data_IF_426854972322
#
_entry.id   IF_426854972322
#
_cell.length_a   1.000
_cell.length_b   1.000
_cell.length_c   1.000
_cell.angle_alpha   90.00
_cell.angle_beta   90.00
_cell.angle_gamma   90.00
#
_symmetry.space_group_name_H-M   'P 1'
#
loop_
_entity.id
_entity.type
_entity.pdbx_description
1 polymer ?
#
# COMPACT_ATOMS: atom_id res chain seq x y z
N UNK A 1 11.63 -34.62 -18.55
CA UNK A 1 12.05 -33.13 -18.38
C UNK A 1 11.39 -32.46 -17.78
N UNK A 2 11.61 -32.10 -16.78
CA UNK A 2 11.34 -30.45 -16.00
C UNK A 2 11.68 -29.59 -16.87
N UNK A 3 10.76 -28.65 -17.56
CA UNK A 3 10.96 -27.77 -18.38
C UNK A 3 11.81 -26.41 -17.01
N UNK A 4 13.22 -26.37 -17.63
CA UNK A 4 13.68 -24.77 -16.94
C UNK A 4 12.63 -23.78 -16.92
N UNK A 5 12.30 -23.30 -15.28
CA UNK A 5 11.33 -22.25 -15.41
C UNK A 5 12.25 -20.96 -16.14
N UNK A 6 11.40 -20.00 -16.92
CA UNK A 6 12.06 -18.89 -17.70
C UNK A 6 12.61 -18.18 -16.32
N UNK A 7 13.67 -17.73 -15.98
CA UNK A 7 14.53 -17.00 -15.20
C UNK A 7 13.84 -15.66 -15.33
N UNK A 8 13.68 -15.13 -14.88
CA UNK A 8 12.82 -13.37 -14.75
C UNK A 8 13.89 -12.79 -14.95
N UNK A 9 14.71 -12.40 -16.41
CA UNK A 9 15.68 -11.95 -16.63
C UNK A 9 15.92 -10.31 -17.25
N UNK A 10 14.63 -10.22 -16.71
CA UNK A 10 14.15 -8.46 -16.34
C UNK A 10 13.81 -8.03 -15.28
N UNK A 11 14.36 -6.77 -14.65
CA UNK A 11 14.41 -6.48 -13.83
C UNK A 11 12.65 -5.22 -13.68
N UNK A 12 11.64 -5.67 -13.00
CA UNK A 12 10.25 -5.18 -13.19
C UNK A 12 10.53 -3.76 -13.16
N UNK A 13 9.38 -3.12 -13.84
CA UNK A 13 9.84 -1.52 -14.43
C UNK A 13 9.44 -0.54 -13.67
N UNK A 14 8.57 -0.84 -12.86
CA UNK A 14 7.79 -0.13 -11.32
C UNK A 14 9.07 0.50 -10.56
N UNK A 15 10.17 -0.52 -10.19
CA UNK A 15 11.34 -0.80 -9.45
C UNK A 15 12.43 0.06 -10.07
N UNK A 16 12.52 0.56 -11.40
CA UNK A 16 13.26 1.58 -12.17
C UNK A 16 12.59 3.28 -11.68
N UNK A 17 11.17 3.43 -11.24
CA UNK A 17 10.65 4.69 -10.65
C UNK A 17 10.46 4.42 -9.44
N UNK A 18 11.28 5.35 -8.97
CA UNK A 18 11.53 5.52 -7.26
C UNK A 18 10.34 6.42 -6.76
N UNK A 19 10.27 7.57 -7.74
CA UNK A 19 9.09 8.80 -7.29
C UNK A 19 7.86 7.85 -7.23
N UNK A 20 7.43 6.97 -7.70
CA UNK A 20 6.08 5.79 -7.60
C UNK A 20 6.22 5.95 -5.97
N UNK A 21 7.22 5.27 -5.42
CA UNK A 21 7.38 4.64 -4.05
C UNK A 21 7.31 6.23 -3.31
N UNK A 22 8.26 7.33 -3.36
CA UNK A 22 7.91 8.26 -2.70
C UNK A 22 6.16 8.54 -2.81
N UNK A 23 5.26 8.68 -3.71
CA UNK A 23 4.23 9.02 -4.04
C UNK A 23 3.45 8.06 -3.13
N UNK A 24 3.51 7.04 -3.05
CA UNK A 24 3.00 5.98 -2.63
C UNK A 24 2.94 6.11 -0.77
N UNK A 25 4.06 6.70 -0.64
CA UNK A 25 4.70 6.80 1.07
C UNK A 25 4.15 8.25 1.48
N UNK A 26 3.74 9.40 0.37
CA UNK A 26 3.13 10.16 0.93
C UNK A 26 1.90 9.82 1.34
N UNK A 27 1.02 9.10 0.39
CA UNK A 27 -0.58 8.19 0.12
C UNK A 27 -0.53 7.99 1.90
N UNK A 28 0.26 6.66 1.99
CA UNK A 28 0.10 6.17 3.09
C UNK A 28 0.10 7.15 4.41
N UNK A 29 1.22 8.07 4.35
CA UNK A 29 1.20 9.12 5.73
C UNK A 29 -0.18 10.00 5.77
N UNK A 30 -0.16 10.16 4.64
CA UNK A 30 -1.82 11.01 4.50
C UNK A 30 -2.80 10.15 5.05
N UNK A 31 -3.12 9.32 4.63
CA UNK A 31 -4.16 7.32 4.82
C UNK A 31 -4.10 7.63 6.38
N UNK A 32 -2.55 7.53 6.48
CA UNK A 32 -2.26 6.52 7.68
C UNK A 32 -2.67 7.79 9.34
N UNK A 33 -2.07 9.37 8.33
CA UNK A 33 -2.61 10.75 9.55
C UNK A 33 -4.64 10.57 9.76
N UNK A 34 -5.18 10.71 8.55
CA UNK A 34 -6.16 10.86 8.40
C UNK A 34 -7.32 9.40 9.41
N UNK A 35 -6.80 8.45 8.97
CA UNK A 35 -7.46 7.26 9.90
C UNK A 35 -7.46 7.88 11.52
N UNK A 36 -6.38 8.14 11.84
CA UNK A 36 -6.07 8.38 12.91
C UNK A 36 -7.01 9.63 13.62
N UNK A 37 -7.51 10.98 12.69
CA UNK A 37 -7.73 12.25 12.92
C UNK A 37 -9.53 11.68 13.10
N UNK A 38 -10.15 11.18 12.00
CA UNK A 38 -10.95 10.47 12.09
C UNK A 38 -11.47 9.71 13.08
N UNK A 39 -10.29 8.57 13.98
CA UNK A 39 -11.60 7.93 14.85
C UNK A 39 -10.69 8.44 16.12
N UNK A 40 -10.19 9.84 16.28
CA UNK A 40 -10.00 10.43 17.29
C UNK A 40 -10.42 11.64 17.27
N UNK A 41 -12.35 11.66 17.76
CA UNK A 41 -12.92 13.20 17.70
C UNK A 41 -12.80 14.34 18.74
N UNK A 42 -11.48 14.16 19.15
CA UNK A 42 -10.57 14.89 20.36
C UNK A 42 -11.28 16.18 20.20
N UNK A 43 -10.95 17.35 21.72
CA UNK A 43 -11.10 18.57 21.57
C UNK A 43 -10.26 19.23 20.76
N UNK A 44 -10.50 20.22 19.42
CA UNK A 44 -10.03 21.07 18.73
C UNK A 44 -8.30 21.25 17.99
N UNK A 45 -7.97 20.72 17.04
CA UNK A 45 -7.08 20.82 16.54
C UNK A 45 -6.56 21.94 16.52
N UNK A 46 -4.72 21.89 16.68
CA UNK A 46 -4.20 20.65 17.19
C UNK A 46 -3.75 20.36 18.54
N UNK A 47 -4.19 19.40 19.47
CA UNK A 47 -3.14 18.93 20.85
C UNK A 47 -2.47 18.01 20.39
N UNK A 48 -1.25 18.27 21.32
CA UNK A 48 -0.28 17.21 21.29
C UNK A 48 -0.33 16.00 21.43
N UNK A 49 -1.17 15.59 21.82
CA UNK A 49 -1.91 14.18 21.90
C UNK A 49 -2.02 13.97 20.40
N UNK A 50 -3.27 14.85 19.36
CA UNK A 50 -3.53 14.52 18.39
C UNK A 50 -2.49 14.21 17.37
N UNK A 51 -1.87 14.98 17.25
CA UNK A 51 -0.37 15.12 16.71
C UNK A 51 0.17 13.75 16.97
N UNK A 52 0.35 13.33 18.17
CA UNK A 52 1.38 12.17 18.26
C UNK A 52 0.60 10.98 17.81
N UNK A 53 -0.62 11.12 17.18
CA UNK A 53 -1.20 9.77 17.37
C UNK A 53 -1.48 9.44 15.95
N UNK A 54 -2.02 10.97 15.50
CA UNK A 54 -1.85 11.32 13.89
C UNK A 54 -0.53 10.69 12.83
N UNK A 55 0.78 11.43 13.84
CA UNK A 55 1.76 10.71 13.21
C UNK A 55 2.60 9.01 13.73
N UNK A 56 1.96 8.74 14.80
CA UNK A 56 1.77 7.20 14.43
C UNK A 56 1.43 6.52 13.30
N UNK A 57 -0.03 7.07 13.21
CA UNK A 57 -0.70 6.37 12.67
C UNK A 57 0.16 6.16 10.88
N UNK A 58 0.62 7.31 10.49
CA UNK A 58 1.02 7.79 9.00
C UNK A 58 2.36 6.97 8.72
N UNK A 59 2.97 6.86 10.32
CA UNK A 59 4.75 6.09 10.03
C UNK A 59 4.50 4.70 10.11
N UNK A 60 3.20 4.13 11.26
CA UNK A 60 2.42 2.68 10.47
C UNK A 60 2.06 2.29 9.05
N UNK A 61 0.93 3.34 8.50
CA UNK A 61 0.76 2.90 7.53
C UNK A 61 2.34 2.98 6.10
N UNK A 62 3.24 3.81 6.55
CA UNK A 62 4.10 4.50 5.37
C UNK A 62 5.13 3.23 5.34
N UNK A 63 5.20 2.67 6.89
CA UNK A 63 6.78 1.64 6.61
C UNK A 63 6.10 -0.04 7.27
N UNK A 64 5.26 0.54 7.96
CA UNK A 64 5.04 -1.20 9.10
C UNK A 64 4.80 -2.30 7.96
N UNK A 65 4.24 -2.60 6.78
CA UNK A 65 4.32 -3.26 5.84
C UNK A 65 5.48 -3.86 4.83
N UNK A 66 6.39 -2.50 4.85
CA UNK A 66 7.64 -2.83 4.23
C UNK A 66 8.91 -3.08 5.69
N UNK A 67 8.48 -2.82 6.62
CA UNK A 67 9.30 -3.43 7.89
C UNK A 67 8.74 -4.72 8.22
N UNK A 68 7.37 -5.60 8.22
CA UNK A 68 7.20 -6.74 8.23
C UNK A 68 7.73 -7.51 7.20
N UNK A 69 7.86 -7.32 6.04
CA UNK A 69 8.50 -7.52 4.34
C UNK A 69 9.72 -8.14 4.91
N UNK A 70 10.67 -7.25 6.01
CA UNK A 70 12.39 -6.87 6.18
C UNK A 70 12.23 -8.46 6.74
N UNK A 71 11.50 -7.94 7.92
CA UNK A 71 11.39 -9.23 8.84
C UNK A 71 11.41 -10.28 8.52
N UNK A 72 9.95 -10.72 8.19
CA UNK A 72 9.38 -11.76 7.88
C UNK A 72 9.48 -12.92 7.00
N UNK A 73 10.34 -11.88 6.02
CA UNK A 73 10.34 -12.95 4.64
C UNK A 73 11.88 -12.98 3.86
N UNK A 74 12.45 -14.47 3.69
CA UNK A 74 13.46 -14.00 3.10
C UNK A 74 13.89 -13.84 1.95
N UNK A 75 15.23 -13.24 2.21
CA UNK A 75 15.44 -12.40 1.10
C UNK A 75 16.30 -11.95 0.37
N UNK A 76 16.63 -11.73 -0.48
CA UNK A 76 18.14 -11.52 -1.89
C UNK A 76 18.37 -10.41 -2.11
N UNK A 77 19.50 -10.29 -1.40
CA UNK A 77 20.69 -9.06 -0.98
C UNK A 77 20.43 -8.57 -0.04
N UNK A 78 21.09 -7.33 -0.45
CA UNK A 78 20.95 -6.08 1.08
C UNK A 78 19.83 -5.26 1.00
N UNK A 79 18.08 -5.87 1.42
CA UNK A 79 17.62 -4.59 1.44
C UNK A 79 17.44 -3.67 2.90
N UNK A 80 17.21 -2.45 3.19
CA UNK A 80 17.37 -1.79 3.79
C UNK A 80 15.89 -1.72 4.13
N UNK A 81 15.84 -1.18 5.72
CA UNK A 81 14.07 -0.49 5.97
C UNK A 81 14.10 0.69 5.34
N UNK A 82 13.09 0.99 5.10
CA UNK A 82 12.54 2.25 4.16
C UNK A 82 13.06 3.41 5.06
N UNK A 83 12.26 2.83 6.40
CA UNK A 83 12.84 4.37 6.97
C UNK A 83 14.16 4.96 7.41
N UNK A 84 15.07 4.64 6.76
CA UNK A 84 16.54 4.89 7.13
C UNK A 84 17.07 4.98 5.48
N UNK A 85 16.09 5.42 4.33
CA UNK A 85 16.34 6.49 3.37
C UNK A 85 15.27 8.37 4.04
N UNK A 86 16.09 8.97 4.25
CA UNK A 86 15.24 10.70 4.40
C UNK A 86 14.31 10.92 3.46
N UNK A 87 14.34 10.75 2.38
CA UNK A 87 13.25 10.97 1.09
C UNK A 87 12.51 10.10 1.16
N UNK A 88 12.07 8.84 2.09
CA UNK A 88 11.26 8.02 1.80
C UNK A 88 10.16 8.91 3.63
N UNK A 89 11.20 8.74 4.27
CA UNK A 89 10.39 9.75 5.88
C UNK A 89 10.33 10.49 5.15
N UNK A 90 10.69 11.69 4.58
CA UNK A 90 9.98 12.87 4.30
C UNK A 90 8.69 13.03 3.72
N UNK A 91 9.04 12.27 2.85
CA UNK A 91 7.36 11.65 1.68
C UNK A 91 6.18 11.50 2.78
N UNK A 92 6.75 10.32 3.72
CA UNK A 92 5.84 9.92 4.38
C UNK A 92 5.08 11.32 5.50
N UNK A 93 6.09 12.13 5.95
CA UNK A 93 5.87 13.10 7.21
C UNK A 93 5.00 14.31 6.22
N UNK A 94 5.26 14.46 4.74
CA UNK A 94 4.50 15.41 4.18
C UNK A 94 3.34 15.17 3.69
N UNK A 95 2.88 13.39 3.58
CA UNK A 95 1.69 12.77 3.62
C UNK A 95 1.02 12.99 4.76
N UNK A 96 1.16 13.03 6.41
CA UNK A 96 0.98 13.39 7.61
C UNK A 96 0.60 14.78 7.51
N UNK A 97 1.29 15.67 7.35
CA UNK A 97 1.11 17.17 7.00
C UNK A 97 -0.10 17.24 6.15
N UNK A 98 -0.32 16.96 4.78
CA UNK A 98 -1.54 17.25 4.44
C UNK A 98 -2.51 16.72 5.06
N UNK A 99 -2.75 15.64 5.87
CA UNK A 99 -3.74 15.32 6.13
C UNK A 99 -4.15 15.90 7.38
N UNK A 100 -3.36 16.75 7.67
CA UNK A 100 -3.39 17.67 8.79
C UNK A 100 -4.30 18.88 8.51
N UNK A 101 -3.89 19.28 7.67
CA UNK A 101 -4.43 20.55 6.63
C UNK A 101 -5.89 20.18 5.83
N UNK A 102 -5.95 19.09 5.46
CA UNK A 102 -6.74 18.67 3.94
C UNK A 102 -8.02 18.01 5.04
N UNK A 103 -8.08 17.56 6.33
CA UNK A 103 -8.79 16.34 6.74
C UNK A 103 -10.31 17.40 7.74
N UNK A 104 -9.58 18.55 8.11
CA UNK A 104 -10.96 19.63 8.61
C UNK A 104 -11.45 20.48 7.27
N UNK A 105 -10.52 20.64 6.35
CA UNK A 105 -11.11 21.83 5.12
C UNK A 105 -11.75 20.90 3.79
N UNK A 106 -11.72 19.60 3.69
CA UNK A 106 -11.68 19.44 2.11
C UNK A 106 -13.30 19.55 1.98
N UNK A 107 -14.41 19.17 2.95
CA UNK A 107 -15.93 19.02 2.80
C UNK A 107 -16.28 20.22 1.66
N UNK A 108 -15.18 21.71 1.74
CA UNK A 108 -15.71 22.86 0.74
C UNK A 108 -15.00 22.93 -0.29
N UNK A 109 -13.56 23.03 -0.07
CA UNK A 109 -12.81 23.36 -1.10
C UNK A 109 -12.61 22.45 -2.14
N UNK A 110 -12.87 21.15 -2.27
CA UNK A 110 -12.79 20.12 -3.22
C UNK A 110 -14.03 19.93 -4.24
N UNK A 111 -14.95 19.59 -3.17
CA UNK A 111 -16.39 19.96 -3.61
C UNK A 111 -16.91 20.83 -4.71
N UNK A 112 -16.50 22.42 -4.04
CA UNK A 112 -16.53 23.33 -5.01
C UNK A 112 -15.38 23.63 -6.15
N UNK A 113 -14.62 23.04 -5.55
CA UNK A 113 -13.14 22.89 -7.46
C UNK A 113 -13.36 21.75 -8.34
N UNK A 114 -14.38 20.79 -7.96
CA UNK A 114 -14.27 19.76 -8.60
C UNK A 114 -14.94 19.17 -8.97
N UNK A 115 -16.52 19.33 -7.80
CA UNK A 115 -17.99 19.06 -7.92
C UNK A 115 -18.30 16.98 -7.78
N UNK A 116 -16.95 16.86 -7.06
CA UNK A 116 -16.72 15.50 -6.60
C UNK A 116 -16.70 15.83 -4.81
N UNK A 117 -17.37 14.59 -4.35
CA UNK A 117 -17.24 14.60 -2.93
C UNK A 117 -15.79 14.02 -2.16
N UNK A 118 -15.44 14.55 -1.14
CA UNK A 118 -14.11 14.57 -0.78
C UNK A 118 -13.66 13.17 -0.53
N UNK A 119 -14.92 12.34 -0.21
CA UNK A 119 -14.57 10.90 0.21
C UNK A 119 -14.52 10.00 -1.04
N UNK A 120 -14.63 10.60 -2.01
CA UNK A 120 -14.52 10.02 -3.34
C UNK A 120 -13.37 10.18 -3.37
N UNK A 121 -12.70 11.58 -3.52
CA UNK A 121 -11.26 11.76 -4.14
C UNK A 121 -10.31 10.86 -3.23
N UNK A 122 -10.91 10.83 -2.05
CA UNK A 122 -9.89 9.83 -1.27
C UNK A 122 -9.61 8.26 -1.38
N UNK A 123 -10.89 7.41 -1.25
CA UNK A 123 -11.44 5.97 -2.15
C UNK A 123 -10.51 6.15 -3.12
N UNK A 124 -10.24 6.86 -4.36
CA UNK A 124 -9.60 7.00 -5.60
C UNK A 124 -8.23 7.04 -5.07
N UNK A 125 -7.40 7.50 -4.55
CA UNK A 125 -6.44 7.73 -4.09
C UNK A 125 -5.36 6.75 -3.36
N UNK A 126 -6.80 6.46 -2.67
CA UNK A 126 -6.49 4.86 -2.05
C UNK A 126 -6.17 3.46 -2.75
N UNK A 127 -7.24 3.60 -3.82
CA UNK A 127 -7.13 2.83 -4.57
C UNK A 127 -5.85 2.67 -5.53
N UNK A 128 -4.91 4.09 -5.87
CA UNK A 128 -4.17 4.42 -6.39
C UNK A 128 -3.08 3.83 -5.70
N UNK A 129 -3.10 3.90 -4.47
CA UNK A 129 -2.40 3.53 -3.75
C UNK A 129 -1.93 2.12 -3.55
N UNK A 130 -2.95 1.37 -3.38
CA UNK A 130 -2.92 -0.27 -2.91
C UNK A 130 -2.40 -0.46 -4.41
N UNK A 131 -2.81 -0.44 -5.70
CA UNK A 131 -2.11 -0.53 -6.72
C UNK A 131 -0.58 -0.45 -7.17
N UNK A 132 0.22 0.82 -6.32
CA UNK A 132 1.34 1.18 -6.56
C UNK A 132 2.13 0.13 -5.46
N UNK A 133 1.56 -0.40 -4.28
CA UNK A 133 2.38 -1.14 -3.47
C UNK A 133 1.83 -2.57 -3.91
N UNK A 134 1.13 -3.60 -4.47
CA UNK A 134 0.96 -4.66 -4.78
C UNK A 134 2.06 -4.37 -6.23
N UNK A 135 2.08 -3.89 -7.31
CA UNK A 135 2.89 -3.71 -8.19
C UNK A 135 4.33 -4.02 -7.81
N UNK A 136 4.63 -2.90 -6.61
CA UNK A 136 6.55 -3.05 -5.99
C UNK A 136 6.49 -4.52 -5.57
N UNK A 137 5.28 -4.54 -3.98
CA UNK A 137 5.60 -5.74 -3.50
C UNK A 137 5.40 -6.96 -4.22
N UNK A 138 4.68 -7.34 -5.49
CA UNK A 138 4.44 -8.36 -6.50
C UNK A 138 6.41 -8.73 -7.11
N UNK A 139 6.89 -7.52 -7.60
CA UNK A 139 7.97 -7.09 -8.02
C UNK A 139 9.43 -7.94 -7.47
N UNK A 140 8.91 -6.71 -5.96
CA UNK A 140 10.15 -7.84 -5.12
C UNK A 140 10.07 -8.66 -4.44
N UNK A 141 9.10 -9.46 -4.28
CA UNK A 141 8.47 -10.81 -3.93
C UNK A 141 9.14 -11.49 -5.14
N UNK A 142 9.06 -11.87 -6.41
CA UNK A 142 9.24 -12.37 -7.65
C UNK A 142 10.84 -12.58 -7.72
N UNK A 143 11.53 -11.44 -7.32
CA UNK A 143 12.70 -11.50 -7.46
C UNK A 143 13.33 -12.29 -6.14
N UNK A 144 12.56 -12.33 -5.10
CA UNK A 144 13.40 -12.74 -3.87
C UNK A 144 12.86 -14.77 -3.56
N UNK A 145 11.91 -14.93 -4.82
CA UNK A 145 11.66 -16.20 -4.97
C UNK A 145 12.12 -16.91 -6.32
N UNK A 146 13.09 -16.30 -7.12
CA UNK A 146 13.65 -16.93 -8.23
C UNK A 146 14.48 -18.23 -7.68
N UNK A 147 15.04 -18.50 -6.10
CA UNK A 147 15.79 -20.04 -5.89
C UNK A 147 14.93 -20.55 -5.44
N UNK A 148 13.22 -20.53 -6.03
CA UNK A 148 12.62 -21.49 -5.31
C UNK A 148 11.81 -22.51 -6.35
N UNK A 149 12.34 -24.04 -5.96
CA UNK A 149 11.89 -25.08 -6.59
C UNK A 149 10.74 -25.26 -7.88
N UNK A 150 9.87 -24.60 -6.54
CA UNK A 150 8.23 -25.37 -6.89
C UNK A 150 7.08 -24.14 -7.22
N UNK A 151 6.61 -23.72 -8.33
CA UNK A 151 6.28 -22.68 -9.08
C UNK A 151 5.01 -22.74 -8.18
N UNK A 152 3.68 -23.45 -7.83
CA UNK A 152 3.25 -23.41 -6.74
C UNK A 152 3.70 -22.47 -5.55
N UNK A 153 5.20 -23.09 -4.78
CA UNK A 153 5.52 -22.26 -3.28
C UNK A 153 5.76 -20.65 -3.44
N UNK A 154 6.38 -20.90 -5.42
CA UNK A 154 6.88 -19.19 -5.28
C UNK A 154 5.54 -18.64 -5.27
N UNK A 155 4.40 -18.97 -5.68
CA UNK A 155 3.08 -17.95 -6.31
C UNK A 155 2.52 -17.92 -4.23
N UNK A 156 2.69 -18.30 -3.68
CA UNK A 156 2.22 -18.44 -2.58
C UNK A 156 3.12 -17.73 -1.66
N UNK A 157 4.19 -17.68 -1.60
CA UNK A 157 5.16 -16.78 -1.61
C UNK A 157 5.09 -15.33 -1.50
N UNK A 158 4.80 -15.72 -3.01
CA UNK A 158 4.84 -13.83 -3.22
C UNK A 158 3.23 -13.35 -3.26
N UNK A 159 2.36 -14.25 -2.82
CA UNK A 159 0.99 -13.98 -2.20
C UNK A 159 1.47 -12.93 -1.11
N UNK A 160 1.83 -13.98 0.01
CA UNK A 160 1.78 -13.66 1.54
C UNK A 160 3.04 -12.56 1.25
N UNK A 161 3.93 -12.27 0.63
CA UNK A 161 5.02 -11.47 1.00
C UNK A 161 5.04 -10.28 0.31
N UNK A 162 3.59 -10.29 -0.66
CA UNK A 162 3.31 -9.27 -1.17
C UNK A 162 1.95 -8.29 -0.43
N UNK A 163 1.53 -8.80 0.19
CA UNK A 163 0.16 -9.24 0.89
C UNK A 163 1.19 -8.05 2.26
N UNK A 164 1.84 -8.90 2.87
CA UNK A 164 2.45 -8.18 3.67
C UNK A 164 2.96 -7.08 3.54
N UNK A 165 3.92 -7.28 2.65
CA UNK A 165 4.04 -5.20 2.13
C UNK A 165 3.11 -4.52 1.82
N UNK A 166 2.09 -5.01 1.42
CA UNK A 166 0.90 -3.83 1.09
C UNK A 166 0.29 -3.48 1.94
N UNK A 167 -0.33 -4.22 2.69
CA UNK A 167 -1.75 -4.28 3.60
C UNK A 167 -0.86 -4.35 5.14
N UNK A 168 0.60 -4.33 5.30
CA UNK A 168 0.92 -4.65 7.12
C UNK A 168 0.74 -3.20 7.82
N UNK A 169 1.46 -2.40 7.26
CA UNK A 169 1.11 -1.32 7.50
C UNK A 169 -0.70 -0.66 8.34
N UNK A 170 -1.22 -0.82 7.36
CA UNK A 170 -3.02 -0.54 7.58
C UNK A 170 -2.89 -1.44 8.59
N UNK A 171 -2.79 -2.81 8.74
CA UNK A 171 -2.94 -3.88 9.65
C UNK A 171 -2.31 -3.62 10.79
N UNK A 172 -1.29 -2.77 11.30
CA UNK A 172 -0.76 -2.41 12.24
C UNK A 172 -1.04 -1.41 12.64
N UNK A 173 -1.94 -0.69 12.12
CA UNK A 173 -2.10 0.94 12.24
C UNK A 173 -4.05 0.48 12.95
N UNK A 174 -4.63 -0.66 12.28
CA UNK A 174 -5.78 -0.57 12.85
C UNK A 174 -6.02 -1.82 14.05
N UNK A 175 -4.62 -2.61 13.92
CA UNK A 175 -4.60 -3.61 15.50
C UNK A 175 -4.46 -2.48 16.55
N UNK A 176 -2.64 -1.36 16.74
CA UNK A 176 -2.82 -0.36 17.55
C UNK A 176 -3.90 0.43 17.59
N UNK A 177 -4.46 1.05 16.86
CA UNK A 177 -5.93 1.79 17.13
C UNK A 177 -6.74 0.80 18.02
N UNK A 178 -7.28 -0.20 17.91
CA UNK A 178 -8.20 -0.85 18.39
C UNK A 178 -7.62 -1.52 20.16
N UNK A 179 -6.40 -1.64 20.09
CA UNK A 179 -5.77 -2.23 21.32
C UNK A 179 -5.73 -1.05 22.31
N UNK A 180 -5.95 0.08 21.96
CA UNK A 180 -5.47 1.20 22.51
C UNK A 180 -7.22 2.41 23.09
N UNK A 181 -7.96 2.63 22.24
CA UNK A 181 -8.70 2.92 21.97
C UNK A 181 -10.59 2.21 22.24
N UNK A 182 -10.26 0.59 22.34
CA UNK A 182 -11.52 0.37 21.95
C UNK A 182 -12.31 0.29 20.68
N UNK A 183 -13.40 -0.40 20.66
CA UNK A 183 -14.38 -0.57 19.28
C UNK A 183 -15.24 0.87 19.20
N UNK A 184 -15.73 1.13 17.69
CA UNK A 184 -16.25 0.65 16.95
C UNK A 184 -16.10 -0.51 15.68
N UNK A 185 -16.84 -1.68 15.40
CA UNK A 185 -16.82 -1.81 13.67
C UNK A 185 -15.37 -3.33 13.53
N UNK A 186 -15.75 -4.29 13.56
CA UNK A 186 -15.19 -5.86 13.35
C UNK A 186 -13.89 -5.43 11.96
N UNK A 187 -13.25 -6.99 12.33
CA UNK A 187 -12.48 -6.93 11.26
C UNK A 187 -10.88 -6.38 11.31
N UNK A 188 -9.74 -6.10 11.52
CA UNK A 188 -8.62 -5.58 11.00
C UNK A 188 -9.33 -4.90 9.71
N UNK A 189 -9.57 -3.39 9.07
CA UNK A 189 -9.86 -3.48 7.87
C UNK A 189 -9.79 -4.16 6.79
N UNK A 190 -8.09 -4.13 7.00
CA UNK A 190 -7.59 -4.38 5.84
C UNK A 190 -6.97 -5.96 5.79
N UNK A 191 -8.21 -6.87 6.72
CA UNK A 191 -8.36 -8.34 7.30
C UNK A 191 -9.54 -8.71 6.32
N UNK A 192 -10.39 -7.42 5.99
CA UNK A 192 -11.94 -8.13 5.47
C UNK A 192 -11.62 -8.85 4.37
N UNK A 193 -12.48 -9.67 3.91
CA UNK A 193 -12.76 -10.56 2.82
C UNK A 193 -13.19 -8.97 1.64
N UNK A 194 -13.48 -8.23 1.85
CA UNK A 194 -13.93 -7.16 0.94
C UNK A 194 -12.49 -6.47 0.41
N UNK A 195 -11.37 -6.78 0.90
CA UNK A 195 -10.16 -5.99 0.80
C UNK A 195 -9.34 -7.02 0.44
N UNK A 196 -9.46 -8.84 0.97
CA UNK A 196 -7.97 -9.45 1.17
C UNK A 196 -8.32 -9.46 -0.36
N UNK A 197 -9.68 -10.43 -0.77
CA UNK A 197 -9.94 -10.95 -2.06
C UNK A 197 -9.40 -10.16 -3.57
N UNK A 198 -9.61 -8.98 -3.37
CA UNK A 198 -9.21 -8.25 -4.95
C UNK A 198 -8.11 -7.84 -4.50
N UNK A 199 -6.75 -7.70 -3.49
CA UNK A 199 -5.60 -7.85 -3.31
C UNK A 199 -4.70 -9.38 -3.43
N UNK A 200 -5.64 -10.55 -3.04
CA UNK A 200 -4.86 -11.64 -3.65
C UNK A 200 -5.37 -11.76 -5.61
N UNK A 201 -5.95 -10.99 -6.04
CA UNK A 201 -6.74 -11.31 -7.07
C UNK A 201 -5.72 -10.05 -7.92
N UNK A 202 -5.49 -9.04 -7.38
CA UNK A 202 -4.67 -8.09 -7.65
C UNK A 202 -2.97 -8.86 -8.20
N UNK A 203 -2.59 -9.18 -6.94
CA UNK A 203 -1.00 -9.59 -6.45
C UNK A 203 -1.16 -10.86 -8.30
N UNK A 204 -2.15 -12.15 -7.86
CA UNK A 204 -1.89 -13.09 -8.86
C UNK A 204 -1.96 -12.56 -10.66
N UNK A 205 -2.83 -11.73 -10.33
CA UNK A 205 -2.94 -10.89 -11.98
C UNK A 205 -1.48 -10.35 -12.08
N UNK A 206 -0.88 -9.49 -11.49
CA UNK A 206 0.47 -8.36 -11.71
C UNK A 206 1.57 -9.80 -11.35
N UNK A 207 1.59 -11.04 -11.34
CA UNK A 207 2.55 -11.78 -11.13
C UNK A 207 2.49 -12.77 -12.56
N UNK A 208 1.30 -12.54 -13.02
CA UNK A 208 1.20 -13.36 -14.32
C UNK A 208 1.14 -12.55 -15.22
N UNK A 209 1.36 -10.77 -15.50
CA UNK A 209 2.23 -9.84 -16.34
C UNK A 209 3.42 -9.57 -16.13
N UNK A 210 4.25 -9.91 -15.40
CA UNK A 210 5.34 -9.85 -15.17
C UNK A 210 6.57 -11.32 -15.71
N UNK A 211 5.25 -12.13 -15.29
CA UNK A 211 5.85 -13.74 -15.79
C UNK A 211 5.22 -13.98 -17.65
N UNK A 212 4.65 -12.83 -18.39
CA UNK A 212 4.27 -12.66 -19.60
C UNK A 212 5.21 -12.45 -20.75
N UNK A 213 5.73 -13.41 -21.53
CA UNK A 213 6.57 -13.34 -22.55
C UNK A 213 6.78 -12.04 -23.35
N UNK A 214 7.54 -11.05 -23.17
CA UNK A 214 7.04 -9.31 -23.01
C UNK A 214 7.06 -8.32 -22.23
N UNK A 215 7.06 -8.93 -20.70
CA UNK A 215 7.31 -8.10 -20.26
C UNK A 215 8.37 -7.14 -19.39
N UNK A 216 9.08 -7.31 -20.39
CA UNK A 216 10.22 -5.92 -20.63
C UNK A 216 9.27 -4.66 -20.46
N UNK A 217 8.62 -4.23 -21.13
CA UNK A 217 7.48 -3.12 -21.80
C UNK A 217 6.89 -2.76 -20.40
N UNK A 218 7.23 -1.49 -20.40
CA UNK A 218 7.34 -0.50 -19.08
C UNK A 218 5.32 0.25 -19.69
N UNK A 219 5.17 -0.07 -21.10
CA UNK A 219 4.13 0.02 -21.43
C UNK A 219 2.96 -0.70 -20.48
N UNK A 220 3.04 -2.08 -20.76
CA UNK A 220 2.54 -3.02 -20.28
C UNK A 220 2.63 -2.91 -18.89
N UNK A 221 3.56 -3.13 -17.86
CA UNK A 221 3.79 -3.35 -16.61
C UNK A 221 2.93 -2.10 -15.81
N UNK A 222 3.28 -0.75 -16.16
CA UNK A 222 2.79 0.73 -16.18
C UNK A 222 1.69 0.88 -16.59
N UNK A 223 1.30 1.25 -18.10
CA UNK A 223 0.84 1.58 -18.70
C UNK A 223 -0.58 0.56 -18.78
N UNK A 224 -1.19 -0.73 -18.19
CA UNK A 224 -2.01 -1.18 -18.51
C UNK A 224 -2.43 -1.99 -16.74
N UNK A 225 -0.71 -2.48 -16.54
CA UNK A 225 -1.17 -3.18 -15.72
C UNK A 225 -1.47 -2.34 -14.12
N UNK A 226 -1.20 -0.98 -13.72
CA UNK A 226 -1.29 -0.22 -12.23
C UNK A 226 -2.93 0.23 -13.13
N UNK A 227 -3.16 0.29 -13.92
CA UNK A 227 -4.76 0.90 -13.96
C UNK A 227 -5.23 -0.13 -13.74
N UNK A 228 -5.53 -1.45 -14.48
CA UNK A 228 -6.21 -2.47 -14.04
C UNK A 228 -6.19 -2.95 -12.88
N UNK A 229 -5.15 -2.81 -11.94
CA UNK A 229 -4.96 -2.66 -10.37
C UNK A 229 -5.93 -1.94 -9.48
N UNK A 230 -5.76 -0.42 -9.89
CA UNK A 230 -6.60 0.51 -9.60
C UNK A 230 -8.43 0.37 -9.88
N UNK A 231 -8.55 -0.22 -11.39
CA UNK A 231 -9.84 -0.67 -11.76
C UNK A 231 -10.32 -2.01 -10.93
N UNK A 232 -9.53 -2.75 -9.90
CA UNK A 232 -9.84 -3.84 -9.39
C UNK A 232 -10.11 -3.47 -8.17
N UNK A 233 -9.37 -2.39 -7.46
CA UNK A 233 -9.82 -2.31 -6.16
C UNK A 233 -10.92 -1.30 -6.03
N UNK A 234 -11.00 -0.29 -7.33
CA UNK A 234 -12.08 0.92 -7.32
C UNK A 234 -13.86 -0.30 -7.89
N UNK A 235 -13.37 -0.74 -8.44
CA UNK A 235 -14.68 -1.82 -8.39
C UNK A 235 -15.33 -3.26 -7.49
N UNK A 236 -14.12 -3.25 -6.40
CA UNK A 236 -14.30 -4.11 -5.30
C UNK A 236 -15.40 -3.10 -4.25
N UNK A 237 -15.27 -2.34 -4.29
CA UNK A 237 -16.13 -0.75 -3.90
C UNK A 237 -15.02 -1.06 -2.15
N UNK A 238 -13.89 -1.14 -2.59
CA UNK A 238 -12.67 -0.50 -1.48
C UNK A 238 -13.21 0.82 -0.76
N UNK A 239 -14.18 1.25 -0.02
CA UNK A 239 -14.38 2.38 0.68
C UNK A 239 -14.16 1.25 1.76
N UNK A 240 -12.64 1.76 1.94
CA UNK A 240 -12.45 1.76 3.63
C UNK A 240 -13.35 2.62 4.48
N UNK A 241 -14.69 2.29 4.52
CA UNK A 241 -15.79 2.97 5.62
C UNK A 241 -14.83 3.46 6.42
N UNK A 242 -14.26 4.57 6.74
CA UNK A 242 -13.51 5.03 8.14
C UNK A 242 -15.26 6.30 8.24
#
# INVERSE_FOLDING_TARGET
MAAKEEVVEHVPAILSHVESDLVSLAICGYIGGRCMHLKYPGPVFPSTEWVAWGLAGAMLTAFGGGSMYVLLMKRSGDRRFGWQDPLAVSAALLGFLLSTYFVPHCGRAIEDLLGIGCGTVFNFLDCVNNAILIAWGTSKSLLDAQGMCRSWMRFMYCVVATYTYSFGGGIARDVIARCLLGPPAGAVGNLSAAVALPAILAIAFYQCLLKYRGSGSELLQLGLGIPVLVGLFHGAGLVLAV
#
